data_IF_136114007726
#
_entry.id   IF_136114007726
#
_cell.length_a   1.000
_cell.length_b   1.000
_cell.length_c   1.000
_cell.angle_alpha   90.00
_cell.angle_beta   90.00
_cell.angle_gamma   90.00
#
_symmetry.space_group_name_H-M   'P 1'
#
loop_
_entity.id
_entity.type
_entity.pdbx_description
1 polymer ?
#
# COMPACT_ATOMS: atom_id res chain seq x y z
N UNK A 1 6.43 15.60 19.45
CA UNK A 1 5.24 15.35 19.65
C UNK A 1 5.26 13.69 20.08
N UNK A 2 4.32 13.59 20.81
CA UNK A 2 4.14 12.40 21.07
C UNK A 2 3.89 11.20 20.05
N UNK A 3 4.67 10.05 19.94
CA UNK A 3 4.06 9.00 18.62
C UNK A 3 2.45 8.46 19.28
N UNK A 4 1.75 8.73 20.03
CA UNK A 4 0.58 8.70 20.64
C UNK A 4 -0.10 9.70 19.83
N UNK A 5 0.20 10.75 19.85
CA UNK A 5 -0.58 11.81 19.27
C UNK A 5 -0.22 11.96 18.01
N UNK A 6 0.78 11.20 16.90
CA UNK A 6 0.88 11.44 15.25
C UNK A 6 -0.13 10.07 15.15
N UNK A 7 -0.42 9.03 16.15
CA UNK A 7 -0.80 7.68 15.89
C UNK A 7 -2.92 8.20 15.77
N UNK A 8 -3.41 8.93 16.52
CA UNK A 8 -4.51 9.63 16.89
C UNK A 8 -4.47 10.70 15.34
N UNK A 9 -3.49 11.43 14.90
CA UNK A 9 -3.97 12.56 13.47
C UNK A 9 -3.85 11.52 12.93
N UNK A 10 -3.07 10.87 12.49
CA UNK A 10 -3.01 9.68 11.08
C UNK A 10 -4.22 9.31 11.07
N UNK A 11 -5.19 8.17 11.92
CA UNK A 11 -6.17 7.85 11.76
C UNK A 11 -6.84 8.57 11.79
N UNK A 12 -7.37 9.77 12.66
CA UNK A 12 -8.40 11.05 12.41
C UNK A 12 -8.32 11.36 11.15
N UNK A 13 -7.37 11.68 10.30
CA UNK A 13 -7.38 12.48 9.10
C UNK A 13 -8.15 11.05 8.14
N UNK A 14 -7.64 9.81 8.72
CA UNK A 14 -8.41 9.06 7.16
C UNK A 14 -9.97 8.72 7.47
N UNK A 15 -10.59 9.32 8.61
CA UNK A 15 -12.24 9.94 8.89
C UNK A 15 -12.62 10.66 8.78
N UNK A 16 -11.82 11.73 8.30
CA UNK A 16 -12.58 13.43 8.37
C UNK A 16 -13.34 13.69 7.36
N UNK A 17 -13.82 13.14 6.17
CA UNK A 17 -14.76 12.80 5.45
C UNK A 17 -16.10 12.70 6.34
N UNK A 18 -16.02 11.59 6.97
CA UNK A 18 -17.23 11.60 7.58
C UNK A 18 -18.12 12.33 8.13
N UNK A 19 -19.12 12.87 8.03
CA UNK A 19 -19.90 13.60 8.66
C UNK A 19 -21.30 12.88 8.71
N UNK A 20 -22.03 13.51 10.08
CA UNK A 20 -21.77 14.27 11.06
C UNK A 20 -20.41 13.57 12.10
N UNK A 21 -19.98 14.28 12.76
CA UNK A 21 -19.18 13.72 13.79
C UNK A 21 -19.39 12.65 14.45
N UNK A 22 -20.71 12.67 14.66
CA UNK A 22 -21.48 11.37 15.39
C UNK A 22 -21.29 10.03 14.95
N UNK A 23 -21.53 10.19 13.42
CA UNK A 23 -21.34 8.85 13.11
C UNK A 23 -19.48 8.53 12.63
N UNK A 24 -18.98 9.82 12.27
CA UNK A 24 -17.46 9.39 12.52
C UNK A 24 -17.24 8.89 13.83
N UNK A 25 -17.25 9.19 14.95
CA UNK A 25 -16.80 8.62 16.46
C UNK A 25 -17.08 6.87 16.33
N UNK A 26 -18.80 6.94 15.83
CA UNK A 26 -19.24 5.48 15.45
C UNK A 26 -18.45 4.85 14.88
N UNK A 27 -17.93 5.03 14.09
CA UNK A 27 -16.82 4.49 12.61
C UNK A 27 -15.31 3.99 13.53
N UNK A 28 -14.97 4.87 14.03
CA UNK A 28 -13.54 4.94 15.38
C UNK A 28 -14.09 4.03 15.96
N UNK A 29 -15.15 4.22 17.32
CA UNK A 29 -15.36 2.76 17.86
C UNK A 29 -15.48 1.61 17.51
N UNK A 30 -16.03 1.42 16.10
CA UNK A 30 -16.36 0.33 15.60
C UNK A 30 -15.27 -0.80 14.72
N UNK A 31 -14.35 0.46 14.31
CA UNK A 31 -13.00 0.23 13.98
C UNK A 31 -12.11 -0.65 15.42
N UNK A 32 -12.39 0.06 16.42
CA UNK A 32 -11.29 -0.66 17.73
C UNK A 32 -12.09 -1.75 18.07
N UNK A 33 -13.31 -1.65 18.50
CA UNK A 33 -13.81 -2.53 18.74
C UNK A 33 -13.66 -4.21 17.78
N UNK A 34 -13.60 -3.91 16.28
CA UNK A 34 -13.71 -4.88 15.80
C UNK A 34 -12.10 -5.71 15.77
N UNK A 35 -11.37 -4.51 15.72
CA UNK A 35 -9.89 -4.80 15.81
C UNK A 35 -9.17 -5.41 17.52
N UNK A 36 -10.17 -5.34 18.52
CA UNK A 36 -10.16 -5.76 19.79
C UNK A 36 -10.72 -7.36 19.72
N UNK A 37 -11.64 -7.36 19.69
CA UNK A 37 -13.05 -8.18 19.96
C UNK A 37 -13.33 -9.30 18.68
N UNK A 38 -12.96 -8.84 17.51
CA UNK A 38 -12.91 -9.51 16.10
C UNK A 38 -14.71 -9.19 15.76
N UNK A 39 -15.00 -9.24 14.96
CA UNK A 39 -16.21 -8.69 14.14
C UNK A 39 -17.64 -9.23 15.01
N UNK A 40 -17.46 -10.88 14.89
CA UNK A 40 -18.52 -11.46 15.47
C UNK A 40 -18.92 -11.35 17.02
N UNK A 41 -17.79 -10.99 18.10
CA UNK A 41 -18.19 -10.92 19.85
C UNK A 41 -18.32 -9.51 20.01
N UNK A 42 -18.68 -8.29 18.56
CA UNK A 42 -18.72 -7.34 19.00
C UNK A 42 -19.84 -7.29 18.71
N UNK A 43 -21.18 -6.23 19.61
CA UNK A 43 -22.53 -5.86 19.73
C UNK A 43 -22.48 -4.27 19.08
N UNK A 44 -23.47 -3.94 18.78
CA UNK A 44 -24.44 -2.34 18.50
C UNK A 44 -23.79 -2.07 19.93
N UNK A 45 -24.53 -2.09 20.64
CA UNK A 45 -24.35 -1.88 22.20
C UNK A 45 -22.62 -1.24 22.37
N UNK A 46 -21.83 -2.22 22.32
CA UNK A 46 -20.38 -2.42 22.84
C UNK A 46 -20.03 -0.99 21.97
N UNK A 47 -20.27 -0.57 20.59
CA UNK A 47 -20.22 0.46 19.89
C UNK A 47 -20.14 1.70 20.12
N UNK A 48 -22.19 1.43 20.44
CA UNK A 48 -22.44 3.28 21.12
C UNK A 48 -21.49 3.66 22.34
N UNK A 49 -21.66 2.81 23.23
CA UNK A 49 -20.81 2.81 24.29
C UNK A 49 -19.56 3.50 24.53
N UNK A 50 -18.95 2.96 23.16
CA UNK A 50 -17.10 3.18 23.55
C UNK A 50 -17.45 4.67 22.27
N UNK A 51 -18.21 4.51 21.65
CA UNK A 51 -18.36 6.14 21.10
C UNK A 51 -18.47 7.08 22.12
N UNK A 52 -19.19 6.99 23.55
CA UNK A 52 -20.04 7.82 24.31
C UNK A 52 -21.18 8.43 23.36
N UNK A 53 -21.96 7.32 23.16
CA UNK A 53 -23.10 7.57 22.68
C UNK A 53 -24.09 6.41 23.05
N UNK A 54 -25.68 6.90 23.34
CA UNK A 54 -26.55 5.84 23.59
C UNK A 54 -27.24 4.92 22.01
N UNK A 55 -27.44 3.40 22.54
CA UNK A 55 -27.38 2.54 21.53
C UNK A 55 -28.75 3.41 20.88
N UNK A 56 -29.45 4.22 20.49
CA UNK A 56 -31.08 5.01 19.97
C UNK A 56 -29.85 5.67 18.88
N UNK A 57 -28.85 6.69 19.51
CA UNK A 57 -28.56 7.54 18.61
C UNK A 57 -27.46 6.99 17.57
N UNK A 58 -26.71 5.53 17.94
CA UNK A 58 -26.47 4.56 16.91
C UNK A 58 -27.14 4.24 15.84
N UNK A 59 -28.40 4.06 16.03
CA UNK A 59 -28.99 3.65 15.27
C UNK A 59 -29.79 4.82 13.58
N UNK A 60 -30.06 6.26 14.68
CA UNK A 60 -29.80 7.19 13.60
C UNK A 60 -29.08 7.32 12.39
N UNK A 61 -27.64 6.63 12.66
CA UNK A 61 -26.44 6.57 11.79
C UNK A 61 -26.42 5.52 11.36
N UNK A 62 -25.95 4.18 11.23
CA UNK A 62 -25.97 2.86 11.21
C UNK A 62 -27.36 2.21 11.41
N UNK A 63 -27.88 1.65 10.81
CA UNK A 63 -29.04 0.14 10.92
C UNK A 63 -28.84 -1.03 11.30
N UNK A 64 -27.38 -1.28 11.06
CA UNK A 64 -26.77 -2.76 11.39
C UNK A 64 -25.20 -2.32 11.73
N UNK A 65 -24.57 -3.61 12.32
CA UNK A 65 -23.48 -3.83 12.29
C UNK A 65 -22.35 -4.06 11.26
N UNK A 66 -23.19 -4.57 10.08
CA UNK A 66 -22.65 -5.14 8.75
C UNK A 66 -22.68 -3.39 8.43
N UNK A 67 -23.29 -2.73 7.99
CA UNK A 67 -23.16 -1.51 7.72
C UNK A 67 -22.48 -0.51 7.71
N UNK A 68 -21.59 -0.77 9.36
CA UNK A 68 -20.97 -0.28 9.82
C UNK A 68 -19.44 -0.83 9.05
N UNK A 69 -19.15 -2.22 9.10
CA UNK A 69 -18.26 -2.91 8.61
C UNK A 69 -17.95 -2.30 7.29
N UNK A 70 -19.43 -2.71 6.33
CA UNK A 70 -19.24 -2.11 4.87
C UNK A 70 -18.85 -0.63 4.70
N UNK A 71 -19.14 0.35 5.71
CA UNK A 71 -18.84 1.56 5.51
C UNK A 71 -17.07 1.79 5.58
N UNK A 72 -16.60 1.18 6.68
CA UNK A 72 -15.24 1.03 7.25
C UNK A 72 -14.73 -0.06 5.69
N UNK A 73 -15.10 -0.86 5.37
CA UNK A 73 -14.17 -1.86 4.85
C UNK A 73 -14.37 -0.72 3.50
N UNK A 74 -15.18 -0.61 2.81
CA UNK A 74 -15.18 0.90 1.47
C UNK A 74 -14.18 1.85 1.79
N UNK A 75 -14.58 2.58 3.00
CA UNK A 75 -13.07 4.02 3.33
C UNK A 75 -12.12 3.64 3.34
N UNK A 76 -11.40 2.33 3.61
CA UNK A 76 -10.17 1.85 3.69
C UNK A 76 -9.45 1.17 2.36
N UNK A 77 -10.52 0.47 1.51
CA UNK A 77 -10.08 0.33 0.31
C UNK A 77 -10.26 1.64 -0.85
N UNK A 78 -11.32 2.50 -0.64
CA UNK A 78 -11.10 3.84 -1.79
C UNK A 78 -9.80 4.37 -1.65
N UNK A 79 -9.18 4.58 0.13
CA UNK A 79 -7.76 5.23 0.28
C UNK A 79 -6.65 4.17 -0.54
N UNK A 80 -6.55 2.75 0.01
CA UNK A 80 -5.51 2.40 -0.57
C UNK A 80 -5.96 2.63 -2.33
N UNK A 81 -7.10 2.25 -2.86
CA UNK A 81 -6.99 2.85 -4.76
C UNK A 81 -6.18 4.09 -4.55
N UNK A 82 -7.12 5.11 -4.25
CA UNK A 82 -6.07 6.68 -4.25
C UNK A 82 -4.89 6.64 -4.02
N UNK A 83 -4.31 6.00 -3.38
CA UNK A 83 -2.76 5.53 -3.09
C UNK A 83 -2.38 5.42 -3.93
N UNK A 84 -2.33 3.72 -4.81
CA UNK A 84 -2.06 3.24 -5.93
C UNK A 84 -2.30 3.99 -6.95
N UNK A 85 -3.42 5.10 -7.06
CA UNK A 85 -3.76 5.84 -8.28
C UNK A 85 -3.04 7.09 -8.52
N UNK A 86 -1.97 7.74 -7.31
CA UNK A 86 -2.03 8.12 -7.26
C UNK A 86 -0.16 8.38 -7.53
N UNK A 87 0.35 7.25 -7.51
CA UNK A 87 1.48 6.60 -7.50
C UNK A 87 1.89 6.25 -9.26
N UNK A 88 0.75 5.59 -9.25
CA UNK A 88 0.61 5.06 -10.99
C UNK A 88 0.60 6.31 -11.66
N UNK A 89 0.00 7.72 -11.48
CA UNK A 89 -0.17 8.90 -12.50
C UNK A 89 1.00 9.94 -12.26
N UNK A 90 2.15 9.19 -11.25
CA UNK A 90 3.25 10.43 -11.02
C UNK A 90 4.27 10.35 -12.36
N UNK A 91 4.78 11.10 -12.82
CA UNK A 91 5.84 11.43 -13.92
C UNK A 91 7.09 10.41 -13.73
N UNK A 92 7.20 10.13 -14.34
CA UNK A 92 8.75 8.97 -14.20
C UNK A 92 8.68 7.80 -14.82
N UNK A 93 9.98 6.98 -14.71
CA UNK A 93 9.96 5.55 -15.33
C UNK A 93 8.97 4.85 -14.53
N UNK A 94 8.54 3.32 -14.77
CA UNK A 94 7.81 2.39 -14.42
C UNK A 94 8.33 1.79 -13.01
N UNK A 95 9.86 1.66 -13.01
CA UNK A 95 10.63 1.57 -11.61
C UNK A 95 10.09 2.57 -10.80
N UNK A 96 10.04 3.90 -10.62
CA UNK A 96 9.90 4.95 -9.88
C UNK A 96 8.42 4.84 -9.58
N UNK A 97 7.38 4.10 -10.30
CA UNK A 97 6.36 4.28 -10.32
C UNK A 97 6.18 3.42 -9.48
N UNK A 98 6.43 1.84 -9.53
CA UNK A 98 6.33 0.92 -8.64
C UNK A 98 7.19 1.06 -7.19
N UNK A 99 7.77 1.69 -7.07
CA UNK A 99 8.78 1.81 -5.76
C UNK A 99 8.25 3.13 -4.81
N UNK A 100 7.26 3.80 -5.56
CA UNK A 100 6.53 4.53 -4.54
C UNK A 100 5.06 3.77 -4.61
N UNK A 101 4.56 3.25 -5.24
CA UNK A 101 3.47 2.65 -4.92
C UNK A 101 3.40 1.88 -3.82
N UNK A 102 4.65 0.88 -4.12
CA UNK A 102 4.90 -0.33 -2.89
C UNK A 102 5.23 0.18 -1.44
N UNK A 103 6.26 1.65 -1.28
CA UNK A 103 6.42 2.27 -0.68
C UNK A 103 5.41 3.02 0.04
N UNK A 104 4.29 3.71 -0.38
CA UNK A 104 3.45 4.69 -0.15
C UNK A 104 2.37 3.38 0.32
N UNK A 105 2.30 2.49 0.07
CA UNK A 105 1.37 1.32 -0.02
C UNK A 105 1.47 0.49 1.58
N UNK A 106 2.81 0.44 1.53
CA UNK A 106 3.36 -0.10 2.56
C UNK A 106 2.93 0.42 3.67
N UNK A 107 3.61 1.43 3.86
CA UNK A 107 3.19 2.83 4.72
C UNK A 107 1.83 3.14 5.19
N UNK A 108 1.02 2.89 4.49
CA UNK A 108 -0.29 2.95 4.85
C UNK A 108 -0.69 1.75 5.72
N UNK A 109 -0.49 0.57 5.22
CA UNK A 109 -0.52 -0.95 6.07
C UNK A 109 -0.53 -0.57 7.68
N UNK A 110 1.38 -0.41 7.58
CA UNK A 110 1.68 -0.11 8.63
C UNK A 110 1.08 0.62 9.85
N UNK A 111 1.02 1.73 9.41
CA UNK A 111 0.41 3.13 9.99
C UNK A 111 -0.97 2.29 10.43
N UNK A 112 -1.98 2.18 9.81
CA UNK A 112 -3.19 1.90 9.53
C UNK A 112 -3.72 0.52 10.31
N UNK A 113 -2.86 0.11 10.94
CA UNK A 113 -2.98 -1.81 11.28
C UNK A 113 -3.99 -2.06 11.72
N UNK A 114 -4.85 -1.21 12.70
CA UNK A 114 -6.10 -1.64 13.16
C UNK A 114 -7.39 -1.70 11.99
N UNK A 115 -7.46 0.23 11.00
CA UNK A 115 -8.62 -0.26 10.23
C UNK A 115 -8.05 -1.82 9.27
N UNK A 116 -6.95 -1.84 8.99
CA UNK A 116 -6.29 -2.61 7.83
C UNK A 116 -6.66 -3.78 8.17
N UNK A 117 -6.42 -4.61 9.09
CA UNK A 117 -7.09 -5.68 9.96
C UNK A 117 -8.15 -5.85 9.21
N UNK A 118 -9.24 -5.29 10.39
CA UNK A 118 -10.87 -5.17 9.67
C UNK A 118 -10.98 -5.33 8.37
N UNK A 119 -10.43 -4.50 7.27
CA UNK A 119 -10.66 -4.17 6.26
C UNK A 119 -10.71 -5.48 5.11
N UNK A 120 -9.37 -6.27 5.31
CA UNK A 120 -9.23 -7.02 4.90
C UNK A 120 -9.23 -8.20 5.44
N UNK A 121 -9.78 -8.87 6.71
CA UNK A 121 -9.67 -10.41 6.97
C UNK A 121 -11.17 -10.35 7.59
N UNK A 122 -12.42 -9.13 7.45
CA UNK A 122 -14.10 -9.41 8.12
C UNK A 122 -14.54 -9.85 6.71
N UNK A 123 -14.42 -9.46 5.32
CA UNK A 123 -14.62 -9.64 4.16
C UNK A 123 -16.23 -10.39 4.29
N UNK A 124 -15.86 -11.97 4.92
CA UNK A 124 -16.98 -12.88 5.10
C UNK A 124 -18.21 -12.72 5.65
N UNK A 125 -18.00 -11.70 6.24
CA UNK A 125 -18.80 -10.99 7.38
C UNK A 125 -19.72 -9.54 6.65
N UNK A 126 -19.61 -9.78 5.67
CA UNK A 126 -20.25 -8.82 4.52
C UNK A 126 -21.38 -9.50 4.15
N UNK A 127 -22.50 -9.09 3.91
CA UNK A 127 -24.00 -9.37 3.02
C UNK A 127 -23.45 -9.62 1.77
N UNK A 128 -24.06 -10.13 0.34
CA UNK A 128 -23.26 -10.22 -1.02
C UNK A 128 -23.08 -8.79 -1.67
N UNK A 129 -24.16 -8.06 -1.34
CA UNK A 129 -23.86 -6.47 -2.07
C UNK A 129 -22.89 -6.07 -1.34
N UNK A 130 -22.51 -5.82 -0.66
CA UNK A 130 -21.29 -5.27 0.01
C UNK A 130 -20.21 -5.83 -0.31
N UNK A 131 -20.13 -7.05 -0.11
CA UNK A 131 -18.70 -7.95 -0.61
C UNK A 131 -18.83 -7.96 -2.13
N UNK A 132 -19.72 -7.83 -3.31
CA UNK A 132 -19.65 -7.42 -4.44
C UNK A 132 -18.84 -6.02 -4.80
N UNK A 133 -19.23 -4.98 -4.09
CA UNK A 133 -19.00 -3.82 -4.20
C UNK A 133 -17.21 -3.60 -3.62
N UNK A 134 -16.77 -4.26 -2.30
CA UNK A 134 -15.46 -4.33 -1.86
C UNK A 134 -14.56 -5.39 -2.97
N UNK A 135 -14.90 -5.61 -3.21
CA UNK A 135 -14.64 -6.68 -4.38
C UNK A 135 -14.11 -5.96 -5.63
N UNK A 136 -15.42 -5.29 -6.27
CA UNK A 136 -15.21 -4.03 -7.13
C UNK A 136 -14.04 -3.40 -7.29
N UNK A 137 -13.49 -2.72 -5.92
CA UNK A 137 -12.69 -1.75 -5.56
C UNK A 137 -11.40 -3.11 -5.33
N UNK A 138 -11.40 -4.07 -4.84
CA UNK A 138 -9.80 -4.50 -4.66
C UNK A 138 -9.25 -5.06 -6.25
N UNK A 139 -10.40 -5.32 -7.24
CA UNK A 139 -9.88 -5.36 -8.63
C UNK A 139 -9.58 -4.48 -9.17
N UNK A 140 -9.75 -2.80 -8.81
CA UNK A 140 -9.36 -1.65 -8.80
C UNK A 140 -8.27 -1.29 -8.53
N UNK A 141 -7.61 -1.96 -6.93
CA UNK A 141 -6.50 -1.96 -6.59
C UNK A 141 -5.44 -2.77 -7.15
N UNK A 142 -5.87 -3.84 -7.72
CA UNK A 142 -5.31 -5.14 -8.42
C UNK A 142 -4.91 -4.36 -9.81
N UNK A 143 -5.52 -3.91 -10.45
CA UNK A 143 -5.45 -3.39 -11.73
C UNK A 143 -4.36 -1.49 -12.11
N UNK A 144 -4.60 -1.19 -10.83
CA UNK A 144 -3.78 -0.06 -10.83
C UNK A 144 -2.50 -0.41 -10.53
N UNK A 145 -1.53 -1.54 -9.85
CA UNK A 145 -0.08 -2.15 -9.89
C UNK A 145 0.05 -2.90 -11.46
N UNK A 146 -1.06 -3.51 -11.34
CA UNK A 146 -0.53 -4.71 -12.78
C UNK A 146 -0.31 -3.80 -14.04
N UNK A 147 -0.81 -2.39 -13.66
CA UNK A 147 -1.18 -1.78 -15.08
C UNK A 147 0.44 -1.09 -15.06
N UNK A 148 1.42 -0.64 -13.94
CA UNK A 148 2.62 -0.55 -13.64
C UNK A 148 3.78 -1.50 -14.21
N UNK A 149 2.78 -2.91 -13.94
CA UNK A 149 4.37 -3.89 -14.35
C UNK A 149 4.34 -4.18 -15.67
N UNK A 150 2.69 -4.19 -16.16
CA UNK A 150 2.85 -4.64 -17.58
C UNK A 150 3.50 -3.49 -18.69
N UNK A 151 3.35 -1.93 -18.14
CA UNK A 151 4.06 -0.95 -18.80
C UNK A 151 5.43 -0.69 -18.43
N UNK A 152 6.36 -1.50 -17.58
CA UNK A 152 7.69 -1.55 -17.14
C UNK A 152 8.22 -2.99 -17.95
N UNK A 153 7.45 -3.91 -18.35
CA UNK A 153 7.54 -4.85 -19.23
C UNK A 153 7.49 -5.02 -20.35
N UNK A 154 6.80 -3.79 -21.05
CA UNK A 154 6.49 -3.49 -22.28
C UNK A 154 7.53 -2.47 -23.03
N UNK A 155 7.76 -2.05 -22.13
CA UNK A 155 9.31 -0.58 -21.82
C UNK A 155 10.68 -1.68 -21.96
N UNK A 156 10.72 -2.67 -21.27
CA UNK A 156 12.01 -3.55 -21.16
C UNK A 156 12.38 -3.40 -19.72
N UNK A 157 11.95 -2.37 -18.67
CA UNK A 157 12.56 -1.64 -17.78
C UNK A 157 12.57 -3.15 -16.67
N UNK A 158 11.45 -3.59 -16.67
CA UNK A 158 11.15 -4.97 -16.27
C UNK A 158 10.78 -6.63 -16.85
N UNK A 159 11.77 -7.26 -16.10
CA UNK A 159 11.67 -8.92 -16.73
C UNK A 159 10.55 -9.69 -16.27
N UNK A 160 9.84 -10.04 -16.70
CA UNK A 160 7.98 -10.61 -15.58
C UNK A 160 7.70 -11.43 -16.48
N UNK A 161 7.78 -12.43 -16.31
CA UNK A 161 6.89 -13.77 -17.11
C UNK A 161 5.59 -13.88 -16.59
N UNK A 162 4.84 -13.68 -15.45
CA UNK A 162 3.87 -14.28 -15.07
C UNK A 162 3.32 -12.68 -14.41
N UNK A 163 2.97 -11.62 -15.26
CA UNK A 163 2.10 -10.20 -14.98
C UNK A 163 1.38 -10.34 -13.69
N UNK A 164 0.54 -11.40 -14.04
CA UNK A 164 -1.02 -11.35 -12.90
C UNK A 164 -0.17 -12.29 -11.66
N UNK A 165 0.60 -13.27 -11.74
CA UNK A 165 1.06 -13.84 -10.42
C UNK A 165 1.80 -12.72 -9.50
N UNK A 166 2.58 -12.44 -10.56
CA UNK A 166 3.62 -10.81 -9.40
C UNK A 166 2.52 -10.40 -9.24
N UNK A 167 2.15 -9.51 -9.55
CA UNK A 167 1.34 -8.25 -8.93
C UNK A 167 0.20 -8.69 -7.81
N UNK A 168 -0.16 -10.38 -7.78
CA UNK A 168 -0.87 -11.13 -6.64
C UNK A 168 0.53 -10.90 -5.64
N UNK A 169 1.29 -11.46 -5.68
CA UNK A 169 2.31 -11.61 -4.82
C UNK A 169 2.90 -10.44 -4.02
N UNK A 170 2.98 -9.20 -4.62
CA UNK A 170 3.16 -7.76 -4.38
C UNK A 170 2.42 -7.42 -3.77
N UNK A 171 1.21 -7.19 -3.65
CA UNK A 171 -0.19 -6.88 -2.82
C UNK A 171 -0.40 -7.63 -1.57
N UNK A 172 0.10 -9.06 -1.83
CA UNK A 172 0.20 -9.71 -0.40
C UNK A 172 1.01 -9.55 -0.21
N UNK A 173 2.21 -9.45 -0.46
CA UNK A 173 3.37 -8.91 0.66
C UNK A 173 2.88 -7.48 1.25
N UNK A 174 2.57 -6.52 0.51
CA UNK A 174 2.22 -5.20 0.99
C UNK A 174 0.88 -5.35 1.76
N UNK A 175 -0.04 -6.09 1.77
CA UNK A 175 -1.43 -6.01 2.54
C UNK A 175 -0.89 -6.78 4.01
N UNK A 176 0.07 -7.77 4.21
CA UNK A 176 -0.09 -8.67 4.93
C UNK A 176 0.96 -7.62 5.94
N UNK A 177 1.40 -6.73 5.89
CA UNK A 177 2.41 -5.98 6.68
C UNK A 177 1.45 -5.08 8.03
N UNK A 178 -0.05 -5.20 7.86
CA UNK A 178 -1.06 -4.98 8.70
C UNK A 178 -1.17 -5.89 9.68
N UNK A 179 -0.81 -7.22 9.61
CA UNK A 179 -1.08 -8.41 10.02
C UNK A 179 0.28 -8.19 11.29
N UNK A 180 1.30 -8.36 10.97
CA UNK A 180 2.72 -8.51 11.45
C UNK A 180 3.52 -6.92 11.83
N UNK A 181 2.79 -5.93 11.57
CA UNK A 181 3.64 -4.96 11.44
C UNK A 181 3.75 -4.05 13.29
N UNK A 182 4.69 -3.69 13.84
CA UNK A 182 4.66 -4.00 15.23
C UNK A 182 5.20 -2.38 15.36
N UNK A 183 5.07 -1.57 15.91
CA UNK A 183 5.02 0.00 15.93
C UNK A 183 6.48 0.03 17.57
N UNK A 184 6.26 -0.53 18.00
CA UNK A 184 7.30 -0.65 18.80
C UNK A 184 8.73 -1.69 18.68
N UNK A 185 8.73 -2.25 17.35
CA UNK A 185 9.68 -3.16 16.55
C UNK A 185 10.88 -2.10 16.09
N UNK A 186 11.51 -2.78 15.64
CA UNK A 186 12.70 -2.04 15.41
C UNK A 186 12.93 -1.42 14.22
N UNK A 187 12.11 -1.54 13.69
CA UNK A 187 11.80 -0.54 12.06
C UNK A 187 10.45 0.35 11.93
N UNK A 188 10.82 1.34 11.54
CA UNK A 188 9.44 2.31 10.98
C UNK A 188 9.17 1.85 9.97
N UNK A 189 7.32 2.72 9.30
CA UNK A 189 6.80 2.44 8.32
C UNK A 189 7.54 2.82 7.06
N UNK A 190 8.22 3.57 7.17
CA UNK A 190 9.32 4.32 6.02
C UNK A 190 10.59 3.07 6.05
N UNK A 191 11.34 2.52 6.76
CA UNK A 191 11.65 1.71 6.38
C UNK A 191 11.46 0.46 5.86
N UNK A 192 10.21 -0.18 6.13
CA UNK A 192 9.62 -1.40 5.62
C UNK A 192 9.49 -1.09 4.07
N UNK A 193 8.90 0.26 4.45
CA UNK A 193 8.14 0.97 2.46
C UNK A 193 9.12 0.75 1.74
N UNK A 194 10.70 1.29 2.31
CA UNK A 194 12.02 1.35 1.21
C UNK A 194 12.09 -0.14 0.85
N UNK A 195 12.53 -0.81 2.09
CA UNK A 195 12.78 -1.97 1.72
C UNK A 195 11.63 -3.02 0.65
N UNK A 196 10.63 -2.52 0.91
CA UNK A 196 9.81 -3.58 -0.13
C UNK A 196 9.69 -3.15 -1.37
N UNK A 197 9.76 -2.04 -1.35
CA UNK A 197 10.35 -1.42 -2.60
C UNK A 197 11.35 -1.40 -3.64
N UNK A 198 12.38 -2.34 -2.69
CA UNK A 198 13.28 -2.71 -3.50
C UNK A 198 13.32 -4.05 -3.61
N UNK A 199 12.47 -4.72 -2.78
CA UNK A 199 12.55 -6.33 -3.04
C UNK A 199 10.92 -6.63 -4.28
N UNK A 200 10.35 -5.43 -4.04
CA UNK A 200 9.24 -5.99 -5.62
C UNK A 200 10.32 -5.32 -6.43
N UNK A 201 11.32 -4.67 -6.24
CA UNK A 201 11.94 -4.22 -7.60
C UNK A 201 12.36 -5.57 -8.44
N UNK A 202 13.07 -5.85 -7.50
CA UNK A 202 14.26 -7.18 -7.68
C UNK A 202 13.26 -8.53 -7.94
N UNK A 203 11.80 -8.93 -7.69
CA UNK A 203 11.11 -9.63 -8.09
C UNK A 203 10.34 -9.20 -9.37
N UNK A 204 10.33 -8.57 -9.85
CA UNK A 204 9.94 -7.43 -11.27
C UNK A 204 11.35 -7.71 -12.74
N UNK A 205 12.14 -8.47 -11.94
CA UNK A 205 13.47 -7.97 -12.41
C UNK A 205 13.89 -6.75 -13.00
N UNK A 206 13.66 -5.27 -12.06
CA UNK A 206 13.76 -4.19 -12.49
C UNK A 206 15.14 -4.35 -13.15
N UNK A 207 15.65 -3.81 -14.44
CA UNK A 207 17.17 -3.80 -14.66
C UNK A 207 17.51 -2.45 -14.19
N UNK A 208 18.98 -2.05 -14.09
CA UNK A 208 19.46 -1.05 -13.42
C UNK A 208 19.42 -0.11 -15.34
N UNK A 209 18.95 1.54 -14.56
CA UNK A 209 19.00 2.31 -16.17
C UNK A 209 20.83 1.87 -16.42
N UNK A 210 20.71 1.60 -17.89
CA UNK A 210 22.16 1.42 -18.19
C UNK A 210 23.01 2.82 -18.33
N UNK A 211 23.88 2.76 -17.60
CA UNK A 211 25.27 3.39 -17.39
C UNK A 211 25.40 3.43 -19.10
N UNK A 212 25.37 3.97 -20.44
CA UNK A 212 25.43 3.67 -21.61
C UNK A 212 27.35 3.86 -21.98
N UNK A 213 27.66 2.66 -21.82
CA UNK A 213 29.14 2.49 -21.52
C UNK A 213 29.27 2.82 -23.33
N UNK A 214 29.64 3.50 -24.09
CA UNK A 214 29.68 4.19 -24.96
C UNK A 214 30.96 3.26 -25.57
N UNK A 215 30.68 2.69 -26.49
CA UNK A 215 31.87 1.72 -27.44
C UNK A 215 32.36 2.87 -28.20
N UNK A 216 33.12 3.10 -27.73
CA UNK A 216 34.58 4.05 -28.62
C UNK A 216 35.21 3.02 -29.31
N UNK A 217 35.05 2.49 -30.24
CA UNK A 217 35.93 1.75 -31.52
C UNK A 217 36.80 2.57 -32.34
N UNK A 218 38.13 2.52 -31.85
CA UNK A 218 39.07 2.68 -33.11
C UNK A 218 40.02 4.23 -33.09
N UNK A 219 40.63 4.22 -32.64
CA UNK A 219 42.26 4.75 -33.78
C UNK A 219 43.35 4.53 -33.56
N UNK A 220 44.04 4.03 -34.36
CA UNK A 220 45.34 3.19 -34.33
C UNK A 220 46.37 4.01 -34.11
N UNK A 221 47.22 3.79 -33.45
CA UNK A 221 48.88 3.75 -33.70
C UNK A 221 49.09 5.78 -34.18
N UNK A 222 50.27 5.60 -33.28
CA UNK A 222 51.30 6.90 -33.50
C UNK A 222 52.27 6.10 -33.07
N UNK A 223 53.24 6.68 -34.52
CA UNK A 223 54.47 5.59 -34.46
C UNK A 223 55.54 6.79 -33.25
N UNK A 224 56.37 5.88 -32.50
CA UNK A 224 57.35 6.25 -32.22
C UNK A 224 58.72 6.13 -32.67
N UNK A 225 59.35 6.95 -33.88
CA UNK A 225 60.46 6.63 -34.23
C UNK A 225 61.60 7.37 -32.97
N UNK A 226 62.39 6.75 -33.33
CA UNK A 226 63.98 7.14 -32.01
C UNK A 226 65.35 6.43 -32.54
N UNK A 227 66.22 7.09 -32.79
CA UNK A 227 67.30 5.78 -32.86
C UNK A 227 68.30 5.44 -31.83
N UNK A 228 68.56 4.18 -31.65
CA UNK A 228 69.37 3.58 -30.62
C UNK A 228 70.97 3.36 -31.01
N UNK A 229 71.94 3.44 -30.91
CA UNK A 229 73.49 3.96 -31.40
C UNK A 229 74.05 2.47 -31.63
N UNK A 230 75.21 2.69 -32.41
CA UNK A 230 75.82 1.44 -32.88
C UNK A 230 77.04 0.94 -32.14
N UNK A 231 77.57 0.16 -31.87
CA UNK A 231 78.86 -0.57 -31.37
C UNK A 231 78.47 -1.58 -30.37
N UNK A 232 79.20 -2.95 -30.96
CA UNK A 232 80.89 -2.95 -31.67
C UNK A 232 80.31 -4.25 -32.25
#
# INVERSE_FOLDING_TARGET
MSTAEERADSDLQSWAEVTPDAARRLLLAAVEAFAERGYHATTTRDIASRAGMSPAALYIHYKTKEELLHRISRIGHEKALEILRTAARREGSATERLADAVSSFVRWHARGRTTARVVQYELDSLGPDARAEILALRRQVDAEVRGIIEEGAASGEFDVLDVQGTTLAVLSLCIDVARWFNVDGPRTPEEIGELYADLVLRMVGAKKAGHGVGKAEGQGRIPVDGPGPRGR
#
